data_IF_260122521085
#
_entry.id   IF_260122521085
#
_cell.length_a   1.000
_cell.length_b   1.000
_cell.length_c   1.000
_cell.angle_alpha   90.00
_cell.angle_beta   90.00
_cell.angle_gamma   90.00
#
_symmetry.space_group_name_H-M   'P 1'
#
loop_
_entity.id
_entity.type
_entity.pdbx_description
1 polymer ?
#
# COMPACT_ATOMS: atom_id res chain seq x y z
N UNK A 1 -11.38 1.01 2.25
CA UNK A 1 -10.96 -0.52 2.64
C UNK A 1 -10.08 0.54 4.12
N UNK A 2 -9.53 1.59 3.90
CA UNK A 2 -9.13 1.97 5.08
C UNK A 2 -9.85 2.55 5.76
N UNK A 3 -11.07 3.20 5.76
CA UNK A 3 -11.67 3.46 6.38
C UNK A 3 -12.46 2.20 7.55
N UNK A 4 -12.81 1.18 7.14
CA UNK A 4 -12.99 -0.11 7.88
C UNK A 4 -11.88 -0.23 8.87
N UNK A 5 -10.91 -0.54 8.47
CA UNK A 5 -9.79 -0.57 9.17
C UNK A 5 -9.35 0.23 10.44
N UNK A 6 -9.70 1.26 10.04
CA UNK A 6 -9.55 2.34 11.46
C UNK A 6 -11.04 1.74 12.30
N UNK A 7 -12.03 1.87 11.75
CA UNK A 7 -13.32 1.17 12.24
C UNK A 7 -13.29 0.78 13.58
N UNK A 8 -12.13 -1.10 12.66
CA UNK A 8 -12.47 -1.53 13.20
C UNK A 8 -11.51 -1.81 14.59
N UNK A 9 -10.29 -0.58 14.71
CA UNK A 9 -8.95 -0.30 15.44
C UNK A 9 -9.66 0.53 16.41
N UNK A 10 -10.90 1.20 16.36
CA UNK A 10 -11.52 2.16 17.06
C UNK A 10 -12.57 1.20 18.09
N UNK A 11 -13.07 0.16 17.31
CA UNK A 11 -14.08 -0.91 18.32
C UNK A 11 -13.25 -1.70 18.95
N UNK A 12 -12.16 -1.58 18.60
CA UNK A 12 -11.10 -2.90 19.38
C UNK A 12 -10.50 -2.02 20.58
N UNK A 13 -10.19 -0.65 20.79
CA UNK A 13 -10.40 -0.24 22.49
C UNK A 13 -11.25 -0.36 23.42
N UNK A 14 -10.68 -1.09 24.57
CA UNK A 14 -11.36 -1.50 25.24
C UNK A 14 -12.20 -0.10 26.14
N UNK A 15 -13.52 -0.64 26.37
CA UNK A 15 -14.50 0.11 27.14
C UNK A 15 -13.91 1.41 28.17
N UNK A 16 -12.82 0.67 28.89
CA UNK A 16 -12.60 0.78 30.20
C UNK A 16 -11.50 2.19 30.17
N UNK A 17 -11.24 1.70 28.93
CA UNK A 17 -10.02 3.32 28.64
C UNK A 17 -11.02 4.81 28.05
N UNK A 18 -12.24 4.03 27.60
CA UNK A 18 -13.62 5.39 27.10
C UNK A 18 -14.05 5.67 28.23
N UNK A 19 -14.76 4.83 29.21
CA UNK A 19 -14.92 5.38 30.69
C UNK A 19 -13.57 6.27 31.41
N UNK A 20 -13.01 5.78 31.55
CA UNK A 20 -11.71 6.51 32.35
C UNK A 20 -11.80 8.28 32.01
N UNK A 21 -11.37 7.99 30.16
CA UNK A 21 -11.78 9.85 29.85
C UNK A 21 -12.39 10.47 30.25
N UNK A 22 -13.60 9.94 29.91
CA UNK A 22 -14.63 10.54 30.40
C UNK A 22 -15.11 10.58 31.68
N UNK A 23 -14.27 10.21 32.69
CA UNK A 23 -14.64 10.65 34.38
C UNK A 23 -13.69 11.53 34.95
N UNK A 24 -12.49 11.53 33.93
CA UNK A 24 -11.50 12.98 34.08
C UNK A 24 -12.64 13.84 33.74
N UNK A 25 -13.56 14.17 33.38
CA UNK A 25 -14.77 15.31 32.69
C UNK A 25 -13.48 16.15 31.54
N UNK A 26 -13.07 15.02 30.58
CA UNK A 26 -12.24 15.27 29.13
C UNK A 26 -13.59 16.10 28.12
N UNK A 27 -13.13 17.13 27.84
CA UNK A 27 -13.88 18.04 26.52
C UNK A 27 -13.80 16.92 25.30
N UNK A 28 -14.98 17.17 24.28
CA UNK A 28 -15.48 16.39 22.97
C UNK A 28 -13.94 16.68 22.42
N UNK A 29 -13.55 17.46 22.34
CA UNK A 29 -12.61 17.51 21.68
C UNK A 29 -10.81 16.31 22.06
N UNK A 30 -10.43 16.33 23.43
CA UNK A 30 -9.16 16.05 24.45
C UNK A 30 -9.96 14.83 24.53
N UNK A 31 -11.11 14.16 24.35
CA UNK A 31 -11.40 12.54 24.08
C UNK A 31 -11.14 12.32 22.72
N UNK A 32 -11.21 12.49 21.78
CA UNK A 32 -10.89 12.50 20.08
C UNK A 32 -9.88 12.74 19.87
N UNK A 33 -8.96 13.38 20.63
CA UNK A 33 -7.34 13.66 20.60
C UNK A 33 -6.96 12.78 21.26
N UNK A 34 -7.15 12.25 22.53
CA UNK A 34 -6.76 10.53 23.28
C UNK A 34 -6.82 9.59 22.71
N UNK A 35 -8.05 9.34 21.65
CA UNK A 35 -8.59 8.11 21.18
C UNK A 35 -7.98 8.23 19.82
N UNK A 36 -7.67 9.21 19.21
CA UNK A 36 -7.07 9.17 17.84
C UNK A 36 -5.44 8.46 18.16
N UNK A 37 -4.74 8.95 19.63
CA UNK A 37 -3.23 9.08 19.80
C UNK A 37 -3.54 7.15 20.44
N UNK A 38 -4.35 6.76 20.85
CA UNK A 38 -4.06 4.97 21.61
C UNK A 38 -4.52 4.05 19.58
N UNK A 39 -5.22 5.06 19.03
CA UNK A 39 -5.46 4.48 17.10
C UNK A 39 -4.46 4.58 16.58
N UNK A 40 -3.53 5.59 16.86
CA UNK A 40 -2.40 6.07 15.76
C UNK A 40 -1.66 5.11 14.96
N UNK A 41 -1.02 3.98 15.84
CA UNK A 41 -0.36 2.86 15.01
C UNK A 41 -1.63 2.15 13.57
N UNK A 42 -2.23 2.24 13.97
CA UNK A 42 -3.73 1.30 13.56
C UNK A 42 -4.03 2.24 12.11
N UNK A 43 -3.69 3.72 12.57
CA UNK A 43 -3.96 4.73 10.97
C UNK A 43 -2.80 4.47 10.09
N UNK A 44 -1.66 4.61 10.76
CA UNK A 44 -0.43 4.23 9.98
C UNK A 44 -0.56 3.07 9.31
N UNK A 45 -0.51 2.01 10.18
CA UNK A 45 -0.50 0.35 9.17
C UNK A 45 -1.56 0.66 8.41
N UNK A 46 -3.07 1.21 8.61
CA UNK A 46 -3.53 1.41 7.25
C UNK A 46 -3.43 1.69 5.96
N UNK A 47 -2.74 2.74 6.25
CA UNK A 47 -2.33 3.44 5.39
C UNK A 47 -1.20 3.12 4.48
N UNK A 48 -0.52 2.93 5.14
CA UNK A 48 0.57 1.84 4.79
C UNK A 48 0.35 0.49 3.62
N UNK A 49 -0.73 -0.14 4.59
CA UNK A 49 -1.48 -1.34 3.61
C UNK A 49 -2.21 -1.01 2.52
N UNK A 50 -2.77 0.09 2.65
CA UNK A 50 -3.54 1.11 1.19
C UNK A 50 -2.55 1.31 0.25
N UNK A 51 -1.78 1.96 0.79
CA UNK A 51 -0.79 2.19 -0.84
C UNK A 51 0.36 0.85 -0.74
N UNK A 52 0.49 -0.07 -0.27
CA UNK A 52 0.88 -1.18 -0.92
C UNK A 52 0.07 -1.83 -1.59
N UNK A 53 -1.43 -2.13 -1.34
CA UNK A 53 -2.42 -2.39 -1.96
C UNK A 53 -3.10 -1.22 -3.30
N UNK A 54 -2.77 -0.42 -3.41
CA UNK A 54 -2.96 0.65 -4.53
C UNK A 54 -1.83 0.61 -5.77
N UNK A 55 -0.50 0.18 -5.14
CA UNK A 55 0.63 -0.22 -5.80
C UNK A 55 0.20 -1.58 -6.75
N UNK A 56 -0.49 -2.82 -6.20
CA UNK A 56 -0.73 -3.45 -6.50
C UNK A 56 -2.05 -3.67 -7.76
N UNK A 57 -2.63 -2.55 -7.66
CA UNK A 57 -3.68 -2.37 -8.56
C UNK A 57 -2.58 -1.51 -9.66
N UNK A 58 -1.77 -1.97 -9.71
CA UNK A 58 -0.76 -1.58 -11.23
C UNK A 58 -1.57 -1.55 -12.72
N UNK A 59 -2.51 -3.27 -12.71
CA UNK A 59 -3.06 -3.54 -13.96
C UNK A 59 -4.06 -2.71 -14.22
N UNK A 60 -4.90 -1.70 -13.56
CA UNK A 60 -5.90 -0.54 -13.86
C UNK A 60 -4.61 0.74 -14.16
N UNK A 61 -3.03 0.78 -13.31
CA UNK A 61 -2.69 1.73 -14.05
C UNK A 61 -1.61 1.93 -15.76
N UNK A 62 -1.61 0.37 -15.65
CA UNK A 62 -1.11 -0.06 -17.09
C UNK A 62 -2.12 0.43 -18.59
N UNK A 63 -3.54 0.07 -17.96
CA UNK A 63 -4.32 0.38 -18.91
C UNK A 63 -4.99 1.50 -19.12
N UNK A 64 -4.21 2.45 -18.13
CA UNK A 64 -4.83 3.85 -18.40
C UNK A 64 -3.59 4.76 -18.72
N UNK A 65 -2.42 4.30 -19.27
CA UNK A 65 -1.01 5.01 -19.54
C UNK A 65 -1.44 4.85 -20.88
N UNK A 66 -1.95 4.14 -21.85
CA UNK A 66 -2.29 3.75 -22.65
C UNK A 66 -1.21 2.70 -23.76
N UNK A 67 -0.56 2.00 -23.25
CA UNK A 67 0.61 0.61 -23.75
C UNK A 67 1.06 1.35 -24.86
N UNK A 68 1.50 2.58 -25.23
CA UNK A 68 2.40 2.61 -26.90
C UNK A 68 3.94 2.42 -26.04
N UNK A 69 4.49 1.92 -27.15
CA UNK A 69 5.59 1.22 -27.31
C UNK A 69 6.32 2.68 -28.18
N UNK A 70 6.56 4.04 -27.51
CA UNK A 70 7.37 4.98 -28.06
C UNK A 70 8.32 5.33 -26.90
N UNK A 71 9.10 5.44 -27.02
CA UNK A 71 10.12 6.02 -26.04
C UNK A 71 10.35 7.61 -26.63
N UNK A 72 9.51 8.23 -25.36
CA UNK A 72 9.68 10.30 -25.51
C UNK A 72 10.44 10.55 -24.26
N UNK A 73 11.00 11.47 -24.58
CA UNK A 73 11.17 12.11 -23.48
C UNK A 73 10.34 13.15 -22.69
N UNK A 74 9.22 13.38 -23.02
CA UNK A 74 8.25 13.84 -22.49
C UNK A 74 7.25 13.69 -21.81
N UNK A 75 7.15 13.64 -20.46
CA UNK A 75 6.38 13.86 -19.36
C UNK A 75 4.59 13.37 -19.52
N UNK A 76 4.07 13.87 -20.56
CA UNK A 76 2.98 13.76 -21.23
C UNK A 76 2.81 12.82 -22.60
N UNK A 77 3.75 11.99 -22.79
CA UNK A 77 3.98 10.80 -23.39
C UNK A 77 3.15 9.58 -23.02
N UNK A 78 2.66 9.05 -23.96
CA UNK A 78 2.10 7.76 -23.18
C UNK A 78 3.14 6.92 -22.94
N UNK A 79 3.12 6.54 -22.09
CA UNK A 79 5.10 5.15 -21.56
C UNK A 79 4.68 3.97 -21.61
N UNK A 80 5.83 3.42 -21.42
CA UNK A 80 5.51 1.75 -21.38
C UNK A 80 6.00 1.44 -20.49
N UNK A 81 5.49 0.72 -18.77
CA UNK A 81 5.62 0.37 -18.08
C UNK A 81 5.86 -1.05 -17.60
N UNK A 82 6.26 -1.29 -17.20
CA UNK A 82 6.80 -2.61 -16.46
C UNK A 82 6.08 -4.24 -16.84
N UNK A 83 5.05 -3.73 -15.86
CA UNK A 83 3.97 -4.53 -16.39
C UNK A 83 2.89 -4.33 -17.52
N UNK A 84 2.56 -3.45 -18.14
CA UNK A 84 2.30 -3.62 -19.15
C UNK A 84 3.45 -4.28 -20.60
N UNK A 85 4.63 -4.19 -20.05
CA UNK A 85 5.53 -5.22 -21.03
C UNK A 85 5.35 -6.34 -20.95
N UNK A 86 5.02 -6.84 -19.58
CA UNK A 86 4.34 -7.98 -19.57
C UNK A 86 3.25 -8.35 -19.66
N UNK A 87 2.24 -7.64 -19.84
CA UNK A 87 1.07 -8.25 -20.27
C UNK A 87 0.96 -8.48 -21.52
N UNK A 88 1.30 -7.22 -21.96
CA UNK A 88 1.46 -7.47 -24.35
C UNK A 88 2.47 -8.61 -24.33
N UNK A 89 3.37 -8.63 -24.27
CA UNK A 89 4.30 -9.58 -24.60
C UNK A 89 4.65 -10.47 -24.11
N UNK A 90 3.81 -11.08 -22.87
CA UNK A 90 3.90 -12.08 -22.49
C UNK A 90 3.10 -13.58 -23.39
N UNK A 91 2.04 -12.80 -24.25
CA UNK A 91 0.98 -13.50 -25.00
C UNK A 91 1.98 -13.80 -26.02
N UNK A 92 2.87 -12.91 -26.50
CA UNK A 92 4.03 -12.95 -27.42
C UNK A 92 5.08 -13.53 -27.30
N UNK A 93 5.23 -14.26 -26.24
CA UNK A 93 6.94 -14.63 -25.57
C UNK A 93 7.11 -15.47 -26.24
N UNK A 94 6.32 -16.86 -27.20
CA UNK A 94 6.87 -18.22 -27.68
C UNK A 94 7.40 -17.40 -29.15
N UNK A 95 7.15 -16.46 -29.42
CA UNK A 95 8.12 -16.12 -30.58
C UNK A 95 9.62 -16.18 -30.82
N UNK A 96 10.22 -15.74 -29.90
CA UNK A 96 11.63 -15.24 -29.58
C UNK A 96 11.97 -16.01 -28.47
N UNK A 97 13.24 -16.81 -28.18
CA UNK A 97 13.78 -17.05 -27.31
C UNK A 97 14.38 -16.45 -26.00
N UNK A 98 14.68 -15.09 -26.56
CA UNK A 98 15.36 -13.92 -25.53
C UNK A 98 14.33 -13.52 -24.75
N UNK A 99 12.80 -13.10 -25.21
CA UNK A 99 12.23 -12.23 -24.68
C UNK A 99 11.41 -13.29 -23.46
N UNK A 100 11.29 -14.57 -23.33
CA UNK A 100 10.85 -14.82 -21.92
C UNK A 100 11.79 -15.10 -20.85
N UNK A 101 12.97 -14.84 -21.05
CA UNK A 101 13.74 -14.78 -19.85
C UNK A 101 14.19 -13.13 -19.08
N UNK A 102 13.42 -12.11 -20.42
CA UNK A 102 13.51 -11.16 -20.08
C UNK A 102 12.34 -10.26 -18.91
N UNK A 103 11.23 -11.26 -19.70
CA UNK A 103 9.49 -11.09 -19.29
C UNK A 103 9.72 -11.69 -17.09
N UNK A 104 10.50 -12.89 -17.39
CA UNK A 104 10.65 -13.04 -16.40
C UNK A 104 11.57 -12.28 -15.28
N UNK A 105 12.78 -11.83 -15.66
CA UNK A 105 13.62 -10.72 -14.70
C UNK A 105 13.33 -9.70 -14.70
N UNK A 106 11.53 -9.09 -15.41
CA UNK A 106 10.76 -7.93 -14.60
C UNK A 106 10.30 -8.23 -13.62
N UNK A 107 9.28 -9.82 -14.00
CA UNK A 107 8.59 -10.16 -13.02
C UNK A 107 9.11 -10.39 -11.74
N UNK A 108 10.31 -10.65 -11.70
CA UNK A 108 11.63 -10.89 -10.62
C UNK A 108 11.94 -9.22 -9.90
N UNK A 109 12.25 -8.37 -10.41
CA UNK A 109 12.46 -7.16 -10.31
C UNK A 109 10.72 -6.48 -9.25
N UNK A 110 9.69 -6.64 -10.07
CA UNK A 110 8.48 -6.60 -9.04
C UNK A 110 8.09 -7.04 -7.91
N UNK A 111 8.51 -8.08 -8.32
CA UNK A 111 8.87 -9.11 -6.71
C UNK A 111 9.24 -8.71 -5.74
N UNK A 112 10.56 -8.19 -6.12
CA UNK A 112 11.40 -7.48 -5.07
C UNK A 112 10.77 -6.91 -4.62
N UNK A 113 10.14 -5.27 -5.26
CA UNK A 113 9.93 -3.91 -5.14
C UNK A 113 8.63 -4.83 -4.20
N UNK A 114 7.72 -5.34 -4.63
CA UNK A 114 6.40 -5.88 -3.75
C UNK A 114 6.89 -6.15 -2.29
N UNK A 115 7.70 -7.00 -2.03
CA UNK A 115 8.20 -7.79 -0.95
C UNK A 115 9.14 -6.81 -0.17
N UNK A 116 9.81 -5.71 -0.64
CA UNK A 116 10.49 -4.55 0.20
C UNK A 116 9.58 -3.78 0.69
N UNK A 117 8.17 -3.10 0.09
CA UNK A 117 7.26 -2.55 0.56
C UNK A 117 7.09 -3.60 1.99
N UNK A 118 6.06 -4.63 1.34
CA UNK A 118 5.69 -5.61 2.33
C UNK A 118 6.73 -5.45 3.77
N UNK A 119 8.21 -5.85 3.10
CA UNK A 119 9.30 -5.35 4.79
C UNK A 119 8.91 -4.54 5.07
N UNK A 120 9.54 -3.12 4.67
CA UNK A 120 9.45 -2.20 5.20
C UNK A 120 7.98 -1.30 6.25
N UNK A 121 6.73 -1.93 5.38
CA UNK A 121 5.16 -1.83 6.17
C UNK A 121 5.42 -2.92 7.81
N UNK A 122 5.92 -4.06 7.64
CA UNK A 122 6.02 -4.97 8.99
C UNK A 122 6.83 -4.77 9.93
N UNK A 123 8.28 -3.95 8.80
CA UNK A 123 8.89 -3.48 10.25
C UNK A 123 8.23 -1.83 10.76
N UNK A 124 8.09 -1.06 9.97
CA UNK A 124 7.42 -0.31 10.85
C UNK A 124 6.25 -0.35 11.85
N UNK A 125 5.26 -1.27 11.66
CA UNK A 125 4.31 -1.72 12.30
C UNK A 125 5.18 -2.35 13.94
N UNK A 126 5.48 -3.44 13.38
CA UNK A 126 6.79 -4.02 14.60
C UNK A 126 7.04 -3.01 15.50
N UNK A 127 7.56 -1.06 14.99
CA UNK A 127 8.74 -0.29 15.94
C UNK A 127 7.75 0.28 16.25
N UNK A 128 6.70 0.44 15.84
CA UNK A 128 5.34 1.07 16.55
C UNK A 128 4.85 0.31 17.82
N UNK A 129 4.75 -1.13 17.66
CA UNK A 129 4.48 -1.74 18.89
C UNK A 129 4.80 -1.77 19.88
N UNK A 130 6.40 -1.77 19.59
CA UNK A 130 7.29 -1.63 20.39
C UNK A 130 7.28 -0.45 21.65
N UNK A 131 6.89 0.60 21.12
CA UNK A 131 6.26 1.99 21.46
C UNK A 131 5.74 2.28 22.57
N UNK A 132 4.43 1.64 21.99
CA UNK A 132 3.09 1.29 23.06
C UNK A 132 3.48 0.30 23.99
N UNK A 133 4.09 -0.86 23.35
CA UNK A 133 3.79 -1.72 24.46
C UNK A 133 4.61 -1.71 25.58
#
# INVERSE_FOLDING_TARGET
FMHSLIQDAYRSVPWIYREAILSIGANRYEYYKMMISLIKPAIFGSLLLGIGRASSETVAVTLVIGNAFNISFCIFAPGYTIPSLIANQFSESNLYPYMQSTLYAGGFVLLIIGALLSALALLMMRKVRKLYG
#
